data_IF_345806265929
#
_entry.id   IF_345806265929
#
_cell.length_a   1.000
_cell.length_b   1.000
_cell.length_c   1.000
_cell.angle_alpha   90.00
_cell.angle_beta   90.00
_cell.angle_gamma   90.00
#
_symmetry.space_group_name_H-M   'P 1'
#
loop_
_entity.id
_entity.type
_entity.pdbx_description
1 polymer ?
#
# COMPACT_ATOMS: atom_id res chain seq x y z
N UNK A 1 27.94 0.26 -38.14
CA UNK A 1 28.41 -0.27 -36.49
C UNK A 1 28.13 1.49 -35.86
N UNK A 2 27.26 2.07 -35.57
CA UNK A 2 27.47 3.38 -34.89
C UNK A 2 28.16 3.43 -33.29
N UNK A 3 29.13 4.28 -33.79
CA UNK A 3 30.17 4.32 -32.80
C UNK A 3 29.18 5.08 -31.22
N UNK A 4 29.58 4.19 -30.15
CA UNK A 4 28.60 4.73 -29.11
C UNK A 4 29.33 6.32 -28.52
N UNK A 5 30.69 7.16 -29.59
CA UNK A 5 30.77 8.10 -29.23
C UNK A 5 29.94 8.89 -30.20
N UNK A 6 29.24 8.70 -30.74
CA UNK A 6 27.98 9.07 -31.73
C UNK A 6 26.70 9.31 -30.90
N UNK A 7 26.61 8.31 -30.54
CA UNK A 7 25.32 7.75 -29.34
C UNK A 7 25.02 9.27 -28.53
N UNK A 8 26.33 9.02 -27.46
CA UNK A 8 26.22 10.20 -26.60
C UNK A 8 25.96 11.65 -26.92
N UNK A 9 26.92 12.10 -27.77
CA UNK A 9 26.84 13.32 -28.53
C UNK A 9 25.70 13.85 -29.25
N UNK A 10 24.77 12.74 -29.70
CA UNK A 10 23.51 12.71 -30.26
C UNK A 10 22.25 12.78 -28.93
N UNK A 11 22.33 12.45 -28.03
CA UNK A 11 21.70 12.17 -26.67
C UNK A 11 22.02 13.71 -25.81
N UNK A 12 23.29 14.10 -25.85
CA UNK A 12 23.76 15.40 -25.62
C UNK A 12 23.34 16.87 -26.59
N UNK A 13 22.69 16.64 -27.53
CA UNK A 13 22.45 17.38 -28.05
C UNK A 13 21.46 17.89 -27.44
N UNK A 14 20.71 19.63 -27.74
CA UNK A 14 19.46 19.98 -27.52
C UNK A 14 18.07 19.61 -28.17
N UNK A 15 18.51 18.61 -29.53
CA UNK A 15 17.44 17.79 -29.71
C UNK A 15 17.30 16.57 -28.70
N UNK A 16 18.38 16.07 -28.62
CA UNK A 16 18.43 14.58 -28.08
C UNK A 16 17.54 15.09 -26.81
N UNK A 17 18.15 15.49 -25.91
CA UNK A 17 18.06 15.98 -24.36
C UNK A 17 15.85 16.26 -24.73
N UNK A 18 15.29 16.62 -25.50
CA UNK A 18 13.97 16.77 -25.77
C UNK A 18 13.33 15.40 -25.70
N UNK A 19 14.00 14.54 -27.09
CA UNK A 19 13.05 13.38 -26.94
C UNK A 19 13.39 12.43 -26.10
N UNK A 20 14.95 12.76 -25.58
CA UNK A 20 15.55 11.39 -24.60
C UNK A 20 14.51 11.80 -23.35
N UNK A 21 13.89 13.21 -22.81
CA UNK A 21 13.25 13.57 -21.98
C UNK A 21 11.89 12.71 -21.87
N UNK A 22 11.31 12.97 -23.41
CA UNK A 22 9.78 12.14 -23.81
C UNK A 22 9.99 10.78 -23.75
N UNK A 23 10.79 10.41 -24.35
CA UNK A 23 11.05 8.75 -24.43
C UNK A 23 11.26 8.18 -22.66
N UNK A 24 11.81 8.72 -21.89
CA UNK A 24 12.14 8.21 -20.34
C UNK A 24 10.86 8.32 -19.78
N UNK A 25 9.81 9.45 -19.79
CA UNK A 25 8.82 9.78 -19.36
C UNK A 25 7.48 8.95 -19.61
N UNK A 26 7.58 8.06 -21.07
CA UNK A 26 6.70 7.61 -21.62
C UNK A 26 7.13 5.83 -21.20
N UNK A 27 7.89 5.75 -20.34
CA UNK A 27 8.59 4.19 -19.89
C UNK A 27 7.17 3.91 -19.23
N UNK A 28 6.75 3.99 -18.39
CA UNK A 28 5.60 3.53 -17.06
C UNK A 28 4.29 3.78 -18.23
N UNK A 29 4.06 4.35 -19.29
CA UNK A 29 2.98 3.94 -19.70
C UNK A 29 2.86 3.13 -20.58
N UNK A 30 4.34 2.35 -20.94
CA UNK A 30 4.42 1.34 -22.12
C UNK A 30 4.40 -0.01 -21.09
N UNK A 31 5.23 0.19 -19.71
CA UNK A 31 5.24 -0.89 -18.91
C UNK A 31 3.93 -1.29 -18.61
N UNK A 32 3.09 -0.23 -18.09
CA UNK A 32 1.39 -0.25 -17.53
C UNK A 32 0.51 -1.09 -19.04
N UNK A 33 0.71 -0.97 -20.36
CA UNK A 33 -0.02 -1.53 -21.25
C UNK A 33 0.18 -3.06 -21.47
N UNK A 34 1.48 -3.79 -20.87
CA UNK A 34 1.71 -4.87 -20.94
C UNK A 34 1.82 -5.74 -19.57
N UNK A 35 1.41 -5.23 -18.51
CA UNK A 35 1.13 -5.49 -17.13
C UNK A 35 -0.18 -4.86 -16.54
N UNK A 36 -1.28 -4.70 -17.28
CA UNK A 36 -2.47 -4.00 -16.71
C UNK A 36 -3.17 -4.73 -17.58
N UNK A 37 -3.97 -5.44 -17.36
CA UNK A 37 -5.49 -5.60 -18.48
C UNK A 37 -6.46 -4.87 -18.84
N UNK A 38 -5.81 -3.98 -19.72
CA UNK A 38 -6.54 -2.56 -20.31
C UNK A 38 -7.17 -3.00 -21.98
N UNK A 39 -8.31 -2.48 -22.71
CA UNK A 39 -8.24 -2.78 -23.62
C UNK A 39 -7.53 -2.37 -24.67
N UNK A 40 -7.64 -2.68 -25.91
CA UNK A 40 -6.77 -1.84 -27.25
C UNK A 40 -6.68 -0.02 -27.21
N UNK A 41 -8.19 0.17 -27.20
CA UNK A 41 -8.23 1.62 -27.11
C UNK A 41 -7.70 2.05 -26.19
N UNK A 42 -7.92 1.28 -24.90
CA UNK A 42 -7.67 2.40 -23.24
C UNK A 42 -5.47 1.63 -23.54
N UNK A 43 -5.24 1.18 -24.04
CA UNK A 43 -3.68 0.83 -24.21
C UNK A 43 -2.88 2.20 -25.27
N UNK A 44 -3.89 2.07 -26.37
CA UNK A 44 -3.57 3.12 -26.90
C UNK A 44 -3.25 4.92 -26.36
N UNK A 45 -4.91 5.36 -25.92
CA UNK A 45 -4.78 6.12 -25.39
C UNK A 45 -3.94 6.72 -23.60
N UNK A 46 -3.73 5.50 -22.77
CA UNK A 46 -2.52 5.07 -21.78
C UNK A 46 -0.97 5.29 -22.64
N UNK A 47 -0.75 5.06 -23.88
CA UNK A 47 0.46 6.04 -24.44
C UNK A 47 0.44 7.17 -24.84
N UNK A 48 -0.42 7.17 -26.03
CA UNK A 48 -0.68 8.66 -27.07
C UNK A 48 -0.86 9.91 -25.80
N UNK A 49 -1.54 9.89 -25.38
CA UNK A 49 -2.51 11.12 -24.54
C UNK A 49 -0.92 11.47 -23.99
N UNK A 50 -0.71 10.98 -22.74
CA UNK A 50 0.44 11.01 -21.66
C UNK A 50 1.68 11.61 -22.52
N UNK A 51 2.18 10.62 -23.51
CA UNK A 51 3.62 10.80 -24.01
C UNK A 51 2.99 12.36 -24.90
N UNK A 52 2.19 12.60 -25.88
CA UNK A 52 1.98 13.98 -26.64
C UNK A 52 1.58 15.10 -25.46
N UNK A 53 1.35 14.86 -24.07
CA UNK A 53 1.65 15.87 -23.20
C UNK A 53 2.37 16.38 -22.57
N UNK A 54 3.76 15.19 -22.40
CA UNK A 54 4.91 15.63 -22.17
C UNK A 54 5.79 16.07 -23.57
N UNK A 55 5.52 15.45 -24.86
CA UNK A 55 5.92 16.29 -25.96
C UNK A 55 5.82 17.79 -26.13
N UNK A 56 3.96 18.06 -25.87
CA UNK A 56 3.42 19.31 -25.90
C UNK A 56 4.72 20.27 -24.41
N UNK A 57 4.61 19.76 -23.80
CA UNK A 57 5.01 20.60 -22.46
C UNK A 57 6.66 20.90 -23.11
N UNK A 58 7.37 19.80 -23.33
CA UNK A 58 9.27 20.28 -23.43
C UNK A 58 8.96 21.17 -24.99
N UNK A 59 8.32 20.88 -26.02
CA UNK A 59 7.67 22.00 -27.51
C UNK A 59 7.76 23.31 -26.42
N UNK A 60 7.20 23.85 -25.15
CA UNK A 60 6.63 25.21 -24.99
C UNK A 60 8.11 25.56 -24.28
N UNK A 61 9.17 24.96 -23.94
CA UNK A 61 10.48 25.80 -23.46
C UNK A 61 11.33 25.39 -25.27
N UNK A 62 12.03 26.48 -24.31
CA UNK A 62 12.98 27.16 -25.72
C UNK A 62 14.08 26.54 -25.40
N UNK A 63 14.47 26.05 -24.06
CA UNK A 63 15.69 25.61 -22.81
C UNK A 63 15.67 24.13 -22.93
N UNK A 64 15.71 23.13 -23.58
CA UNK A 64 15.67 21.97 -23.24
C UNK A 64 15.44 21.23 -21.93
N UNK A 65 17.26 21.98 -21.21
CA UNK A 65 17.59 21.20 -19.98
C UNK A 65 16.77 21.90 -19.18
N UNK A 66 16.42 23.24 -18.80
CA UNK A 66 15.28 23.92 -18.13
C UNK A 66 13.80 23.29 -18.07
N UNK A 67 13.64 22.88 -19.15
CA UNK A 67 12.29 22.02 -19.55
C UNK A 67 12.37 20.83 -18.95
N UNK A 68 13.04 19.94 -18.94
CA UNK A 68 13.63 18.47 -18.58
C UNK A 68 13.45 18.70 -17.13
N UNK A 69 14.51 19.97 -16.95
CA UNK A 69 14.58 19.71 -14.84
C UNK A 69 13.12 20.33 -14.63
N UNK A 70 12.51 20.96 -14.76
CA UNK A 70 10.79 21.33 -14.58
C UNK A 70 10.33 19.98 -14.63
N UNK A 71 10.15 19.10 -15.12
CA UNK A 71 9.59 17.87 -15.18
C UNK A 71 10.10 16.96 -14.48
N UNK A 72 10.83 17.56 -13.73
CA UNK A 72 11.15 16.51 -12.27
C UNK A 72 10.24 15.71 -11.51
N UNK A 73 9.35 16.91 -10.87
CA UNK A 73 8.09 15.50 -10.61
C UNK A 73 7.96 14.50 -11.13
N UNK A 74 7.62 15.17 -12.61
CA UNK A 74 7.11 13.85 -13.19
C UNK A 74 7.91 12.82 -13.52
N UNK A 75 9.38 13.00 -13.52
CA UNK A 75 9.96 12.14 -13.35
C UNK A 75 10.20 11.04 -12.01
N UNK A 76 9.88 11.77 -11.04
CA UNK A 76 9.98 10.91 -9.87
C UNK A 76 8.88 10.06 -9.58
N UNK A 77 7.46 10.83 -10.16
CA UNK A 77 6.61 9.78 -10.17
C UNK A 77 6.49 8.51 -11.08
N UNK A 78 6.85 8.66 -12.30
CA UNK A 78 7.88 7.76 -13.22
C UNK A 78 8.40 6.48 -12.43
N UNK A 79 9.33 7.22 -11.57
CA UNK A 79 10.32 6.65 -10.46
C UNK A 79 9.27 5.70 -9.82
N UNK A 80 8.54 5.84 -9.04
CA UNK A 80 8.18 5.06 -8.68
C UNK A 80 7.06 4.20 -8.66
N UNK A 81 6.38 4.90 -10.18
CA UNK A 81 5.77 3.82 -10.53
C UNK A 81 6.48 2.35 -11.40
N UNK A 82 7.74 2.34 -11.68
CA UNK A 82 8.88 1.78 -11.88
C UNK A 82 8.92 0.59 -11.25
N UNK A 83 9.12 1.03 -9.43
CA UNK A 83 9.29 0.71 -8.18
C UNK A 83 8.41 -0.45 -8.18
N UNK A 84 7.25 0.33 -8.24
CA UNK A 84 5.96 -0.70 -7.50
C UNK A 84 5.31 -1.68 -8.82
N UNK A 85 5.81 -1.53 -10.04
CA UNK A 85 5.78 -2.70 -11.22
C UNK A 85 7.10 -3.52 -10.91
N UNK A 86 7.74 -3.15 -10.27
CA UNK A 86 8.97 -4.43 -9.96
C UNK A 86 8.78 -5.05 -8.69
N UNK A 87 8.30 -4.18 -7.33
CA UNK A 87 7.08 -5.15 -6.53
C UNK A 87 6.39 -5.92 -6.86
N UNK A 88 5.21 -5.67 -7.54
CA UNK A 88 4.20 -6.60 -7.36
C UNK A 88 4.01 -6.60 -9.09
N UNK A 89 4.62 -6.63 -9.89
CA UNK A 89 4.72 -6.78 -10.92
C UNK A 89 3.32 -6.63 -12.27
N UNK A 90 2.74 -6.05 -11.31
CA UNK A 90 1.21 -5.43 -11.70
C UNK A 90 0.91 -4.13 -10.71
N UNK A 91 0.06 -3.19 -11.02
CA UNK A 91 -0.47 -1.96 -10.39
C UNK A 91 -0.54 -0.60 -10.77
N UNK A 92 -1.11 -0.02 -10.53
CA UNK A 92 -1.01 1.70 -11.12
C UNK A 92 -0.90 2.13 -9.57
N UNK A 93 -0.10 3.49 -9.42
CA UNK A 93 -0.38 3.91 -8.26
C UNK A 93 -1.72 4.08 -7.84
N UNK A 94 -2.07 3.68 -6.91
CA UNK A 94 -3.00 3.83 -5.82
C UNK A 94 -3.05 5.22 -4.87
N UNK A 95 -4.23 5.18 -4.24
CA UNK A 95 -4.50 5.91 -2.79
C UNK A 95 -3.53 5.75 -1.92
N UNK A 96 -3.66 4.11 -1.71
CA UNK A 96 -3.14 3.65 -0.30
C UNK A 96 -1.95 3.38 -0.39
N UNK A 97 -1.13 3.41 -1.25
CA UNK A 97 0.02 3.95 -1.36
C UNK A 97 0.93 5.47 -1.21
N UNK A 98 0.31 6.35 -1.35
CA UNK A 98 0.02 7.48 -0.51
C UNK A 98 0.11 7.52 0.48
N UNK A 99 -1.72 6.88 1.42
CA UNK A 99 -1.69 6.73 2.35
C UNK A 99 -0.46 6.08 3.15
N UNK A 100 0.08 4.62 2.91
CA UNK A 100 1.55 4.19 3.39
C UNK A 100 2.04 4.76 3.29
N UNK A 101 2.67 5.29 2.65
CA UNK A 101 3.74 6.38 2.78
C UNK A 101 3.86 7.60 4.01
N UNK A 102 2.58 7.63 4.27
CA UNK A 102 2.45 8.67 5.51
C UNK A 102 2.15 7.81 6.86
N UNK A 103 1.81 6.45 6.79
CA UNK A 103 1.06 5.75 7.67
C UNK A 103 2.91 4.48 7.85
N UNK A 104 3.11 4.40 7.28
CA UNK A 104 4.54 3.40 7.34
C UNK A 104 5.80 3.92 8.20
N UNK A 105 6.54 2.95 9.31
CA UNK A 105 6.86 3.36 10.01
C UNK A 105 8.73 3.15 9.61
N UNK A 106 9.28 3.64 10.14
CA UNK A 106 10.71 3.29 9.72
C UNK A 106 11.62 1.85 9.82
N UNK A 107 10.51 1.15 10.52
CA UNK A 107 11.34 -0.56 10.47
C UNK A 107 11.29 -0.90 9.56
N UNK A 108 9.72 -1.09 9.42
CA UNK A 108 8.59 -1.84 8.08
C UNK A 108 9.35 -0.90 6.51
N UNK A 109 9.85 0.24 6.90
CA UNK A 109 10.80 0.96 5.30
C UNK A 109 11.80 0.69 5.62
N UNK A 110 12.17 -0.16 6.25
CA UNK A 110 13.93 -0.47 6.21
C UNK A 110 14.02 -2.10 5.70
N UNK A 111 12.83 -2.63 6.28
CA UNK A 111 12.89 -3.99 5.33
C UNK A 111 12.33 -4.10 4.04
N UNK A 112 11.52 -3.08 3.60
CA UNK A 112 11.22 -3.13 2.11
C UNK A 112 12.83 -2.80 1.43
N UNK A 113 13.15 -1.68 1.87
CA UNK A 113 14.88 -1.51 1.66
C UNK A 113 15.43 -2.54 0.40
N UNK A 114 15.43 -3.41 1.37
CA UNK A 114 16.65 -4.43 1.15
C UNK A 114 15.74 -5.34 -0.38
N UNK A 115 14.72 -4.99 -0.67
CA UNK A 115 14.03 -5.87 -1.28
C UNK A 115 14.06 -4.79 -2.89
N UNK A 116 14.83 -3.46 -2.77
CA UNK A 116 14.20 -3.01 -3.63
C UNK A 116 15.73 -2.31 -4.25
N UNK A 117 16.93 -2.68 -4.07
CA UNK A 117 17.99 -2.32 -4.50
C UNK A 117 18.05 -2.49 -6.30
N UNK A 118 17.66 -3.74 -6.56
CA UNK A 118 17.24 -3.52 -7.67
C UNK A 118 16.64 -2.60 -8.71
N UNK A 119 15.47 -2.49 -8.14
CA UNK A 119 14.68 -1.37 -8.77
C UNK A 119 15.05 -0.01 -8.56
N UNK A 120 16.34 0.11 -7.55
CA UNK A 120 16.71 1.58 -7.53
C UNK A 120 17.77 1.93 -8.18
N UNK A 121 18.52 0.93 -9.06
CA UNK A 121 19.66 0.36 -10.01
C UNK A 121 19.10 1.13 -11.40
N UNK A 122 17.54 0.56 -11.64
CA UNK A 122 17.06 0.54 -12.47
C UNK A 122 16.71 2.06 -12.67
N UNK A 123 15.87 2.66 -11.56
CA UNK A 123 15.41 4.06 -11.70
C UNK A 123 16.86 5.10 -12.00
N UNK A 124 17.72 4.72 -11.37
CA UNK A 124 18.89 5.35 -11.76
C UNK A 124 19.99 5.23 -12.73
N UNK A 125 19.67 4.08 -13.80
CA UNK A 125 19.97 4.14 -14.72
C UNK A 125 19.73 4.88 -15.87
N UNK A 126 17.63 4.84 -15.32
CA UNK A 126 16.88 5.13 -16.62
C UNK A 126 16.76 6.85 -16.84
N UNK A 127 16.71 7.49 -15.32
CA UNK A 127 16.72 8.76 -14.86
C UNK A 127 17.76 9.89 -14.71
N UNK A 128 18.91 9.19 -14.31
CA UNK A 128 19.74 9.95 -13.62
C UNK A 128 20.78 10.35 -14.92
N UNK A 129 20.83 9.39 -15.78
CA UNK A 129 21.51 10.47 -17.39
C UNK A 129 20.94 11.73 -17.82
N UNK A 130 19.55 11.86 -17.85
CA UNK A 130 18.90 12.16 -18.31
C UNK A 130 18.82 13.52 -17.82
N UNK A 131 18.76 13.25 -16.51
CA UNK A 131 19.03 14.91 -15.25
C UNK A 131 20.59 15.44 -15.64
N UNK A 132 21.39 14.44 -15.53
CA UNK A 132 22.90 14.92 -15.67
C UNK A 132 22.85 15.54 -16.87
N UNK A 133 22.24 15.50 -18.16
CA UNK A 133 22.54 15.87 -19.56
C UNK A 133 21.74 17.30 -19.78
N UNK A 134 19.89 17.42 -18.97
CA UNK A 134 19.39 18.18 -18.37
C UNK A 134 20.17 19.50 -17.79
N UNK A 135 21.05 19.26 -16.37
CA UNK A 135 21.71 20.10 -16.12
C UNK A 135 22.97 20.90 -17.02
N UNK A 136 23.71 19.62 -17.53
CA UNK A 136 24.97 20.18 -18.61
C UNK A 136 24.04 21.31 -19.93
N UNK A 137 23.18 20.96 -20.62
CA UNK A 137 22.56 21.59 -21.34
C UNK A 137 22.00 23.22 -20.81
N UNK A 138 21.52 22.89 -19.71
CA UNK A 138 21.50 24.37 -18.67
C UNK A 138 22.54 24.83 -18.96
N UNK A 139 23.68 24.94 -18.53
CA UNK A 139 25.20 25.39 -18.18
C UNK A 139 25.51 25.80 -19.42
N UNK A 140 25.19 24.96 -20.60
CA UNK A 140 26.19 25.35 -21.93
C UNK A 140 25.12 26.36 -22.46
N UNK A 141 23.57 26.08 -21.96
CA UNK A 141 23.17 27.57 -22.28
C UNK A 141 22.36 27.28 -23.74
N UNK A 142 22.23 26.22 -23.77
CA UNK A 142 22.17 25.15 -25.12
C UNK A 142 20.37 25.56 -24.97
N UNK A 143 20.00 25.95 -26.47
CA UNK A 143 18.22 26.27 -27.16
C UNK A 143 17.75 25.80 -28.37
N UNK A 144 16.51 25.79 -28.38
CA UNK A 144 16.08 24.99 -29.50
C UNK A 144 15.46 25.88 -30.44
N UNK A 145 15.72 25.58 -31.74
CA UNK A 145 15.00 26.35 -32.81
C UNK A 145 13.42 26.67 -32.81
N UNK A 146 12.87 28.22 -33.12
CA UNK A 146 11.89 28.82 -33.21
C UNK A 146 11.07 27.41 -34.21
N UNK A 147 11.87 27.18 -35.35
CA UNK A 147 11.10 26.21 -36.15
C UNK A 147 10.59 25.18 -36.05
N UNK A 148 11.75 24.85 -35.08
CA UNK A 148 11.94 23.40 -34.42
C UNK A 148 10.56 22.77 -33.64
N UNK A 149 10.54 24.20 -32.43
CA UNK A 149 9.19 23.98 -31.21
C UNK A 149 8.04 24.20 -31.94
N UNK A 150 7.81 24.88 -32.63
CA UNK A 150 6.54 24.93 -34.00
C UNK A 150 5.86 23.94 -34.50
N UNK A 151 6.60 23.24 -35.37
CA UNK A 151 6.59 22.03 -35.48
C UNK A 151 6.06 20.93 -34.83
N UNK A 152 7.37 20.64 -33.52
CA UNK A 152 6.66 19.88 -32.43
C UNK A 152 5.81 20.26 -31.43
N UNK A 153 4.84 21.33 -31.45
CA UNK A 153 4.18 21.92 -30.93
C UNK A 153 2.60 21.65 -31.90
N UNK A 154 2.95 21.59 -33.26
CA UNK A 154 1.28 21.32 -33.83
C UNK A 154 1.02 19.53 -34.13
N UNK A 155 2.55 19.35 -34.30
CA UNK A 155 2.57 17.75 -34.16
C UNK A 155 1.92 17.17 -32.84
N UNK A 156 2.95 17.59 -31.67
CA UNK A 156 1.47 16.86 -30.40
C UNK A 156 0.40 17.32 -30.54
N UNK A 157 -0.15 18.85 -30.57
CA UNK A 157 -1.48 19.02 -30.60
C UNK A 157 -2.02 18.02 -31.32
N UNK A 158 -1.75 17.61 -32.11
CA UNK A 158 -2.15 16.63 -33.04
C UNK A 158 -2.62 15.20 -32.30
N UNK A 159 -1.66 14.93 -31.54
CA UNK A 159 -1.33 13.34 -31.21
C UNK A 159 -2.18 13.53 -29.83
N UNK A 160 -2.51 15.02 -29.27
CA UNK A 160 -3.11 15.11 -28.06
C UNK A 160 -4.94 14.89 -28.49
N UNK A 161 -4.84 15.53 -29.72
CA UNK A 161 -6.40 14.97 -29.97
C UNK A 161 -6.75 14.01 -30.70
N UNK A 162 -5.74 12.81 -31.13
CA UNK A 162 -5.57 11.41 -31.40
C UNK A 162 -6.00 10.81 -30.44
N UNK A 163 -4.90 10.76 -28.98
CA UNK A 163 -5.49 10.30 -27.89
C UNK A 163 -6.53 10.85 -27.30
N UNK A 164 -7.00 11.63 -27.23
CA UNK A 164 -8.45 12.51 -26.66
C UNK A 164 -9.22 11.33 -27.52
N UNK A 165 -9.19 11.23 -29.12
CA UNK A 165 -10.75 10.76 -29.52
C UNK A 165 -10.40 9.06 -28.82
N UNK A 166 -9.03 8.59 -28.97
CA UNK A 166 -9.08 6.79 -28.57
C UNK A 166 -9.61 7.15 -27.10
N UNK A 167 -9.56 7.91 -25.84
CA UNK A 167 -9.89 8.12 -24.54
C UNK A 167 -11.37 7.85 -24.65
N UNK A 168 -12.13 8.83 -25.71
CA UNK A 168 -13.98 8.66 -25.97
C UNK A 168 -13.95 7.27 -26.22
N UNK A 169 -13.64 6.94 -27.69
CA UNK A 169 -13.76 5.61 -28.20
C UNK A 169 -13.59 4.39 -26.73
N UNK A 170 -12.44 4.64 -25.87
CA UNK A 170 -12.74 3.62 -24.73
C UNK A 170 -13.35 3.62 -23.72
N UNK A 171 -14.24 4.95 -23.91
CA UNK A 171 -15.21 4.91 -22.90
C UNK A 171 -16.50 4.81 -23.37
N UNK A 172 -16.96 4.73 -25.08
CA UNK A 172 -17.78 4.38 -25.70
C UNK A 172 -18.26 2.55 -26.04
N UNK A 173 -16.63 2.02 -25.72
CA UNK A 173 -16.99 0.61 -25.66
C UNK A 173 -17.84 0.09 -24.80
N UNK A 174 -17.85 0.65 -23.42
CA UNK A 174 -18.48 -0.21 -22.76
C UNK A 174 -18.16 -1.12 -21.72
N UNK A 175 -16.34 -0.62 -21.51
CA UNK A 175 -15.46 -1.22 -20.17
C UNK A 175 -15.36 -0.48 -19.53
N UNK A 176 -15.08 -1.08 -18.36
CA UNK A 176 -14.87 -0.55 -16.92
C UNK A 176 -13.84 0.58 -16.90
N UNK A 177 -13.36 1.24 -17.82
CA UNK A 177 -12.37 2.28 -18.22
C UNK A 177 -12.92 3.62 -17.46
N UNK A 178 -12.13 4.20 -16.72
CA UNK A 178 -11.53 5.47 -16.10
C UNK A 178 -11.00 6.22 -16.32
N UNK A 179 -10.24 7.20 -16.93
CA UNK A 179 -9.32 7.91 -16.81
C UNK A 179 -8.48 8.44 -15.84
N UNK A 180 -9.35 8.53 -14.97
CA UNK A 180 -8.63 8.94 -13.82
C UNK A 180 -8.38 7.76 -12.46
N UNK A 181 -8.58 6.79 -13.27
CA UNK A 181 -8.51 5.66 -12.66
C UNK A 181 -6.79 4.35 -13.21
N UNK A 182 -7.20 4.63 -14.90
CA UNK A 182 -6.29 3.82 -15.43
C UNK A 182 -5.46 4.77 -15.87
N UNK A 183 -5.06 5.62 -16.26
CA UNK A 183 -4.33 7.18 -16.94
C UNK A 183 -3.24 7.27 -16.21
N UNK A 184 -2.13 6.92 -16.51
CA UNK A 184 -1.22 7.11 -15.47
C UNK A 184 -0.93 8.76 -16.99
N UNK A 185 -0.30 9.72 -15.89
CA UNK A 185 -0.05 10.31 -14.96
C UNK A 185 -1.22 10.57 -13.93
N UNK A 186 -2.35 10.88 -14.81
CA UNK A 186 -3.55 11.49 -14.52
C UNK A 186 -4.36 10.90 -13.08
N UNK A 187 -3.97 9.59 -12.72
CA UNK A 187 -4.46 8.83 -11.75
C UNK A 187 -3.46 9.16 -10.74
N UNK A 188 -2.78 9.41 -10.72
CA UNK A 188 -1.75 10.11 -9.93
C UNK A 188 -1.99 10.94 -8.64
N UNK A 189 -2.01 12.49 -9.76
CA UNK A 189 -2.92 13.30 -9.15
C UNK A 189 -4.56 12.96 -8.71
N UNK A 190 -4.97 12.25 -8.99
CA UNK A 190 -6.22 12.20 -8.78
C UNK A 190 -6.30 11.16 -7.21
N UNK A 191 -5.14 10.58 -7.27
CA UNK A 191 -4.90 9.49 -6.05
C UNK A 191 -4.21 10.60 -4.54
N UNK A 192 -3.53 11.58 -5.59
CA UNK A 192 -3.10 12.35 -4.17
C UNK A 192 -4.20 13.40 -3.46
N UNK A 193 -5.22 13.61 -4.47
CA UNK A 193 -5.66 14.41 -4.03
C UNK A 193 -7.16 13.26 -3.34
N UNK A 194 -7.04 12.68 -3.46
CA UNK A 194 -7.75 11.62 -2.73
C UNK A 194 -7.50 11.50 -1.30
N UNK A 195 -5.75 11.09 -1.39
CA UNK A 195 -5.13 10.52 -0.16
C UNK A 195 -5.27 11.86 0.74
N UNK A 196 -5.30 13.30 0.15
CA UNK A 196 -5.28 14.46 0.80
C UNK A 196 -6.81 14.53 1.85
N UNK A 197 -7.69 14.35 0.75
CA UNK A 197 -8.87 14.20 1.45
C UNK A 197 -9.58 13.09 2.24
N UNK A 198 -8.94 12.17 2.10
CA UNK A 198 -9.38 11.15 3.55
C UNK A 198 -8.07 11.08 4.86
N UNK A 199 -6.94 11.87 4.62
CA UNK A 199 -6.29 12.72 5.78
C UNK A 199 -6.75 13.31 6.35
N UNK A 200 -7.43 14.44 5.84
CA UNK A 200 -8.79 15.54 6.36
C UNK A 200 -9.30 15.17 7.17
N UNK A 201 -10.02 13.99 6.36
CA UNK A 201 -11.18 13.65 7.08
C UNK A 201 -11.01 12.91 8.48
N UNK A 202 -9.98 12.05 8.37
CA UNK A 202 -9.35 10.99 9.73
C UNK A 202 -8.91 12.43 10.84
N UNK A 203 -8.35 13.49 10.35
CA UNK A 203 -7.97 14.54 11.41
C UNK A 203 -9.32 15.33 11.92
N UNK A 204 -10.30 15.28 10.60
CA UNK A 204 -11.61 15.73 11.15
C UNK A 204 -12.26 14.88 12.30
N UNK A 205 -12.21 13.77 12.36
CA UNK A 205 -13.11 12.84 13.01
C UNK A 205 -13.39 12.96 14.50
N UNK A 206 -12.29 13.39 15.59
CA UNK A 206 -12.69 13.85 16.81
C UNK A 206 -14.39 14.58 16.87
N UNK A 207 -14.50 15.88 15.29
CA UNK A 207 -15.40 16.42 15.49
C UNK A 207 -16.68 15.61 15.05
N UNK A 208 -16.87 15.01 13.49
CA UNK A 208 -17.37 14.61 12.85
C UNK A 208 -18.42 13.18 13.93
N UNK A 209 -17.19 12.80 14.91
CA UNK A 209 -17.86 11.58 15.42
C UNK A 209 -18.25 11.86 16.91
N UNK A 210 -17.88 13.15 17.59
CA UNK A 210 -18.71 13.48 18.64
C UNK A 210 -20.07 13.31 19.02
N UNK A 211 -20.71 13.42 17.95
CA UNK A 211 -22.13 12.99 18.51
C UNK A 211 -22.44 11.56 18.58
N UNK A 212 -22.14 10.93 17.71
CA UNK A 212 -22.37 9.65 17.85
C UNK A 212 -22.65 8.42 18.72
N UNK A 213 -24.01 7.84 18.89
CA UNK A 213 -23.98 7.25 20.00
C UNK A 213 -24.46 5.87 19.32
N UNK A 214 -23.82 4.61 19.84
CA UNK A 214 -24.51 3.31 19.66
C UNK A 214 -25.62 3.23 20.15
N UNK A 215 -26.15 3.69 21.28
CA UNK A 215 -27.03 3.50 22.46
C UNK A 215 -27.26 1.99 22.76
N UNK A 216 -26.33 0.97 22.81
CA UNK A 216 -25.90 -0.46 22.95
C UNK A 216 -26.28 -0.80 24.73
N UNK A 217 -27.24 -1.57 24.41
CA UNK A 217 -27.64 -1.88 26.00
C UNK A 217 -27.48 -3.45 26.15
N UNK A 218 -26.87 -4.20 27.06
CA UNK A 218 -26.67 -5.60 27.56
C UNK A 218 -28.18 -6.02 26.90
N UNK A 219 -28.61 -7.48 26.11
CA UNK A 219 -29.86 -8.22 25.86
C UNK A 219 -30.06 -9.32 26.82
N UNK A 220 -29.26 -9.23 27.77
CA UNK A 220 -29.77 -10.21 28.68
C UNK A 220 -29.26 -9.83 30.25
N UNK A 221 -29.76 -10.23 31.31
CA UNK A 221 -29.10 -9.19 32.39
C UNK A 221 -28.03 -10.15 32.85
N UNK A 222 -27.10 -9.55 33.60
CA UNK A 222 -25.35 -10.56 34.31
C UNK A 222 -25.74 -11.65 35.19
N UNK A 223 -25.81 -12.87 34.63
CA UNK A 223 -25.91 -14.05 35.44
C UNK A 223 -24.28 -14.25 35.76
N UNK A 224 -23.25 -13.64 35.60
CA UNK A 224 -22.15 -13.97 36.19
C UNK A 224 -21.16 -12.67 35.26
N UNK A 225 -20.18 -13.32 35.54
CA UNK A 225 -18.63 -12.60 34.86
C UNK A 225 -18.89 -12.66 33.18
N UNK A 226 -18.64 -11.76 32.56
CA UNK A 226 -18.54 -11.73 30.94
C UNK A 226 -17.11 -11.07 30.85
N UNK A 227 -16.65 -12.36 29.96
CA UNK A 227 -15.10 -11.65 29.25
C UNK A 227 -15.62 -11.91 28.13
N UNK A 228 -14.71 -10.89 27.17
CA UNK A 228 -14.90 -11.26 25.87
C UNK A 228 -13.15 -10.99 25.72
N UNK A 229 -12.53 -11.77 24.09
CA UNK A 229 -11.66 -11.33 23.94
C UNK A 229 -11.64 -11.30 22.42
N UNK A 230 -11.48 -10.26 21.45
CA UNK A 230 -11.26 -9.94 20.30
C UNK A 230 -9.88 -10.13 19.59
N UNK A 231 -9.38 -11.22 19.39
CA UNK A 231 -7.94 -11.42 18.37
C UNK A 231 -7.54 -11.12 17.32
N UNK A 232 -7.23 -9.58 16.71
CA UNK A 232 -7.06 -9.32 15.54
C UNK A 232 -5.83 -9.71 14.80
N UNK A 233 -5.91 -11.05 13.83
CA UNK A 233 -4.94 -11.56 13.46
C UNK A 233 -4.36 -10.70 12.19
N UNK A 234 -2.69 -10.65 11.97
CA UNK A 234 -2.85 -10.02 10.46
C UNK A 234 -1.89 -10.73 9.53
N UNK A 235 -2.31 -10.63 7.96
CA UNK A 235 -1.22 -11.17 7.09
C UNK A 235 -1.70 -12.76 7.13
N UNK A 236 -2.55 -13.49 8.25
CA UNK A 236 -2.94 -14.87 8.13
C UNK A 236 -3.96 -15.43 7.10
N UNK A 237 -3.85 -16.10 5.88
CA UNK A 237 -5.09 -16.53 4.67
C UNK A 237 -5.21 -17.57 5.12
N UNK A 238 -6.67 -18.26 5.18
CA UNK A 238 -7.40 -19.82 5.54
C UNK A 238 -6.23 -20.53 4.40
N UNK A 239 -6.09 -20.11 3.20
CA UNK A 239 -5.65 -21.30 2.27
C UNK A 239 -4.33 -22.01 3.21
N UNK A 240 -3.54 -20.96 3.99
CA UNK A 240 -2.37 -22.06 4.52
C UNK A 240 -2.85 -22.64 6.18
N UNK A 241 -4.36 -22.59 6.64
CA UNK A 241 -4.47 -23.17 7.73
C UNK A 241 -5.14 -24.89 7.62
N UNK A 242 -4.33 -25.58 8.15
CA UNK A 242 -4.58 -27.23 8.49
C UNK A 242 -6.15 -26.97 8.80
N UNK A 243 -6.49 -26.68 9.80
CA UNK A 243 -7.80 -26.36 9.95
C UNK A 243 -8.82 -26.33 9.12
N UNK A 244 -8.71 -25.77 7.78
CA UNK A 244 -9.16 -24.95 6.57
C UNK A 244 -8.96 -26.26 5.45
N UNK A 245 -8.58 -27.44 5.80
CA UNK A 245 -7.83 -28.35 4.55
C UNK A 245 -6.47 -27.85 4.33
N UNK A 246 -5.54 -27.25 4.51
CA UNK A 246 -4.26 -27.10 4.01
C UNK A 246 -3.67 -28.55 4.22
N UNK A 247 -2.41 -28.93 3.49
CA UNK A 247 -1.86 -30.02 3.28
C UNK A 247 -0.61 -30.49 4.51
N UNK A 248 -0.41 -29.19 5.00
CA UNK A 248 0.74 -28.64 6.31
C UNK A 248 0.02 -28.44 7.88
N UNK A 249 0.28 -29.33 8.82
CA UNK A 249 -0.39 -28.94 10.11
C UNK A 249 0.21 -27.57 10.98
N UNK A 250 -0.51 -26.41 10.11
CA UNK A 250 0.24 -24.92 10.53
C UNK A 250 -1.02 -24.48 11.48
N UNK A 251 -1.69 -25.18 12.51
CA UNK A 251 -2.50 -24.82 13.49
C UNK A 251 -3.22 -26.10 14.04
N UNK A 252 -1.98 -27.19 14.39
CA UNK A 252 -2.26 -27.99 15.28
C UNK A 252 -3.30 -27.84 16.63
N UNK A 253 -3.11 -26.40 17.20
CA UNK A 253 -3.63 -26.62 18.46
C UNK A 253 -5.29 -26.38 18.68
N UNK A 254 -5.17 -25.26 17.40
CA UNK A 254 -6.86 -24.75 17.06
C UNK A 254 -7.73 -25.82 16.54
N UNK A 255 -7.18 -27.10 16.12
CA UNK A 255 -7.73 -28.68 15.74
C UNK A 255 -7.89 -29.42 16.59
N UNK A 256 -7.12 -28.76 18.19
CA UNK A 256 -7.44 -29.63 19.47
C UNK A 256 -8.44 -28.70 20.32
N UNK A 257 -8.48 -27.52 20.09
CA UNK A 257 -9.33 -26.54 20.96
C UNK A 257 -10.61 -27.08 20.79
N UNK A 258 -11.40 -27.67 22.08
CA UNK A 258 -12.63 -27.59 22.30
C UNK A 258 -13.89 -26.23 22.08
N UNK A 259 -14.79 -26.92 21.83
CA UNK A 259 -15.84 -25.31 21.44
C UNK A 259 -15.28 -24.38 20.43
N UNK A 260 -14.70 -24.71 19.53
CA UNK A 260 -14.22 -23.66 18.54
C UNK A 260 -15.29 -23.62 17.33
N UNK A 261 -15.87 -22.66 17.04
CA UNK A 261 -16.97 -22.67 15.24
C UNK A 261 -15.65 -21.93 14.46
N UNK A 262 -15.89 -22.39 13.33
CA UNK A 262 -14.70 -22.55 12.44
C UNK A 262 -16.42 -21.97 11.21
N UNK A 263 -15.12 -20.66 10.42
CA UNK A 263 -16.47 -20.20 9.67
C UNK A 263 -15.42 -20.69 7.75
N UNK A 264 -16.33 -20.98 7.32
CA UNK A 264 -15.40 -21.32 6.30
C UNK A 264 -15.75 -20.38 4.76
N UNK A 265 -16.49 -19.37 5.02
CA UNK A 265 -16.88 -18.84 4.40
C UNK A 265 -16.76 -17.50 4.65
N UNK A 266 -15.62 -16.67 5.34
CA UNK A 266 -15.08 -15.85 5.78
C UNK A 266 -14.37 -14.58 4.94
N UNK A 267 -14.67 -13.63 4.49
CA UNK A 267 -13.76 -13.07 3.52
C UNK A 267 -13.88 -11.74 3.85
N UNK A 268 -12.51 -11.16 3.98
CA UNK A 268 -11.89 -9.96 3.97
C UNK A 268 -12.20 -8.94 3.04
N UNK A 269 -12.71 -7.78 3.36
CA UNK A 269 -13.55 -6.23 2.66
C UNK A 269 -11.84 -5.67 1.77
N UNK A 270 -10.73 -5.69 2.70
CA UNK A 270 -9.70 -5.28 2.06
C UNK A 270 -8.71 -6.24 2.04
N UNK A 271 -7.34 -5.80 1.52
CA UNK A 271 -6.00 -6.60 1.32
C UNK A 271 -5.24 -5.46 1.98
N UNK A 272 -5.52 -4.70 2.49
CA UNK A 272 -4.55 -3.39 3.05
C UNK A 272 -5.31 -3.62 4.87
N UNK A 273 -3.90 -3.63 5.81
CA UNK A 273 -4.43 -3.56 6.80
C UNK A 273 -5.45 -2.21 7.58
N UNK A 274 -4.81 -1.37 7.12
CA UNK A 274 -5.13 0.37 7.65
C UNK A 274 -6.44 0.72 7.03
N UNK A 275 -7.19 -0.68 6.02
CA UNK A 275 -8.41 -0.38 5.78
C UNK A 275 -9.40 -1.66 6.32
N UNK A 276 -9.25 -3.09 6.56
CA UNK A 276 -9.57 -4.41 6.57
C UNK A 276 -9.35 -4.43 8.37
N UNK A 277 -8.89 -3.69 8.98
CA UNK A 277 -8.59 -3.80 10.89
C UNK A 277 -10.14 -3.00 10.99
N UNK A 278 -9.87 -1.59 10.45
CA UNK A 278 -10.94 -0.31 11.01
C UNK A 278 -12.61 -1.20 10.58
N UNK A 279 -12.34 -1.64 9.59
CA UNK A 279 -13.74 -2.35 9.13
C UNK A 279 -14.12 -3.57 9.96
N UNK A 280 -12.93 -4.39 10.34
CA UNK A 280 -13.52 -5.14 11.63
C UNK A 280 -14.02 -4.36 13.21
N UNK A 281 -13.62 -3.13 13.11
CA UNK A 281 -13.79 -2.80 14.47
C UNK A 281 -14.64 -1.23 14.30
N UNK A 282 -15.48 -1.69 13.18
CA UNK A 282 -16.50 -0.66 13.08
C UNK A 282 -17.93 -1.32 11.96
N UNK A 283 -18.71 -0.57 12.25
CA UNK A 283 -19.49 -0.98 11.18
C UNK A 283 -19.73 -0.18 9.60
N UNK A 284 -18.30 -0.11 9.28
CA UNK A 284 -18.00 0.31 7.73
C UNK A 284 -18.00 -0.63 7.14
N UNK A 285 -18.24 -0.60 5.50
CA UNK A 285 -17.92 -1.85 5.07
C UNK A 285 -17.14 -1.21 3.40
N UNK A 286 -16.65 -2.50 2.42
CA UNK A 286 -15.81 -1.65 1.31
C UNK A 286 -17.31 -0.96 0.59
N UNK A 287 -18.51 -1.17 0.75
CA UNK A 287 -19.87 -0.34 0.09
C UNK A 287 -19.80 0.87 0.69
N UNK A 288 -19.72 1.20 2.16
CA UNK A 288 -19.90 1.96 2.77
C UNK A 288 -18.70 2.84 3.31
N UNK A 289 -17.65 2.82 3.00
CA UNK A 289 -16.09 2.92 4.06
C UNK A 289 -16.24 4.54 4.39
N UNK A 290 -17.46 5.22 4.11
CA UNK A 290 -17.15 6.40 4.88
C UNK A 290 -17.65 6.60 5.78
N UNK A 291 -18.76 5.71 6.68
CA UNK A 291 -18.92 5.63 8.19
C UNK A 291 -17.83 5.30 8.78
N UNK A 292 -16.96 5.44 8.55
CA UNK A 292 -15.50 4.97 9.27
C UNK A 292 -14.89 6.71 9.81
N UNK A 293 -15.61 7.86 8.77
CA UNK A 293 -15.31 9.03 9.03
C UNK A 293 -15.84 9.91 10.29
N UNK A 294 -17.33 9.53 10.66
CA UNK A 294 -17.98 9.97 11.80
C UNK A 294 -18.78 8.81 12.42
N UNK A 295 -18.21 7.77 12.59
CA UNK A 295 -19.19 6.64 13.40
C UNK A 295 -17.85 5.90 14.69
N UNK A 296 -18.41 5.52 15.34
CA UNK A 296 -17.30 5.02 16.48
C UNK A 296 -17.29 3.75 16.07
N UNK A 297 -16.54 2.93 17.01
CA UNK A 297 -15.87 1.93 16.93
C UNK A 297 -16.37 0.55 17.84
N UNK A 298 -16.48 -0.42 17.44
CA UNK A 298 -17.13 -1.76 18.46
C UNK A 298 -16.38 -1.54 19.54
N UNK A 299 -15.19 -1.16 20.50
CA UNK A 299 -14.94 -0.80 21.66
C UNK A 299 -15.97 -0.06 22.38
N UNK A 300 -16.65 1.53 21.51
CA UNK A 300 -17.33 2.49 22.28
C UNK A 300 -18.12 1.22 22.63
N UNK A 301 -19.25 0.99 21.36
CA UNK A 301 -20.50 -0.01 21.74
C UNK A 301 -20.53 -0.72 23.47
N UNK A 302 -19.34 -1.51 23.30
CA UNK A 302 -18.97 -2.24 24.95
C UNK A 302 -18.90 -1.43 25.51
N UNK A 303 -18.26 -0.15 25.80
CA UNK A 303 -18.70 0.79 26.67
C UNK A 303 -19.72 1.34 27.23
N UNK A 304 -20.58 1.72 25.94
CA UNK A 304 -21.66 1.98 26.33
C UNK A 304 -22.96 0.94 27.00
N UNK A 305 -22.25 -0.52 26.75
CA UNK A 305 -23.40 -1.65 27.28
C UNK A 305 -22.41 -2.30 28.78
N UNK A 306 -21.58 -1.11 29.58
CA UNK A 306 -21.23 -1.26 30.48
C UNK A 306 -20.07 -2.06 30.87
N UNK A 307 -19.02 -2.02 29.54
CA UNK A 307 -17.89 -3.19 29.48
C UNK A 307 -16.57 -2.17 29.92
N UNK A 308 -15.61 -2.60 31.06
CA UNK A 308 -14.43 -1.98 30.67
C UNK A 308 -13.57 -2.61 29.84
N UNK A 309 -12.66 -1.65 28.74
CA UNK A 309 -12.62 -2.27 27.40
C UNK A 309 -10.99 -1.87 27.87
N UNK A 310 -10.04 -2.82 26.76
CA UNK A 310 -8.61 -2.60 26.83
C UNK A 310 -8.58 -2.96 25.64
N UNK A 311 -7.58 -2.16 24.55
CA UNK A 311 -7.27 -2.56 23.54
C UNK A 311 -5.58 -2.84 24.06
N UNK A 312 -4.76 -3.79 23.07
CA UNK A 312 -3.46 -4.06 23.34
C UNK A 312 -3.08 -4.26 21.87
N UNK A 313 -1.81 -3.57 21.03
CA UNK A 313 -1.17 -3.62 19.87
C UNK A 313 0.29 -3.99 20.01
N UNK A 314 0.57 -5.50 19.60
CA UNK A 314 1.81 -5.62 18.99
C UNK A 314 2.50 -4.97 18.03
N UNK A 315 1.76 -3.80 17.21
CA UNK A 315 2.32 -2.95 16.35
C UNK A 315 2.03 -1.83 16.95
N UNK A 316 3.55 -0.64 15.88
CA UNK A 316 3.64 0.58 16.45
C UNK A 316 2.32 1.67 15.87
N UNK A 317 1.82 2.28 16.48
CA UNK A 317 1.07 3.13 16.05
C UNK A 317 1.15 3.47 14.46
N UNK A 318 0.14 3.91 13.80
CA UNK A 318 0.70 4.58 12.25
C UNK A 318 -0.37 5.60 12.01
N UNK A 319 -0.70 6.11 12.99
CA UNK A 319 -2.18 7.44 12.81
C UNK A 319 -2.99 6.62 11.88
N UNK A 320 -3.33 5.64 11.68
CA UNK A 320 -4.80 5.38 10.70
C UNK A 320 -5.87 5.07 12.02
N UNK A 321 -7.17 4.79 11.42
CA UNK A 321 -8.43 4.39 12.15
C UNK A 321 -8.11 3.04 13.03
N UNK A 322 -6.85 2.31 13.37
CA UNK A 322 -6.76 1.26 13.70
C UNK A 322 -6.19 1.57 15.15
N UNK A 323 -5.87 3.08 15.35
CA UNK A 323 -5.47 3.79 16.67
C UNK A 323 -6.36 4.48 17.05
N UNK A 324 -6.91 5.39 15.91
CA UNK A 324 -7.97 6.38 16.80
C UNK A 324 -9.11 5.15 17.79
N UNK A 325 -9.41 3.88 16.48
CA UNK A 325 -10.68 3.19 17.28
C UNK A 325 -9.79 1.93 18.67
N UNK A 326 -8.38 1.71 18.86
CA UNK A 326 -7.54 1.07 19.83
C UNK A 326 -7.86 2.12 20.87
N UNK A 327 -7.72 3.58 20.65
CA UNK A 327 -7.71 4.27 21.59
C UNK A 327 -9.43 4.88 22.30
N UNK A 328 -10.20 4.48 21.58
CA UNK A 328 -11.49 4.39 22.36
C UNK A 328 -12.01 3.82 23.38
N UNK A 329 -10.62 2.56 23.73
CA UNK A 329 -10.89 2.11 24.86
C UNK A 329 -10.53 2.35 26.26
N UNK A 330 -10.85 2.18 27.58
CA UNK A 330 -10.84 2.68 28.54
C UNK A 330 -9.16 2.34 28.76
N UNK A 331 -8.66 1.40 28.70
CA UNK A 331 -7.21 1.17 28.44
C UNK A 331 -6.93 0.63 27.11
N UNK A 332 -5.37 1.28 27.09
CA UNK A 332 -4.62 1.04 25.38
C UNK A 332 -3.74 1.12 25.78
N UNK A 333 -2.98 0.02 25.01
CA UNK A 333 -1.49 -0.03 24.83
C UNK A 333 -0.91 -0.10 23.32
N UNK A 334 0.13 0.39 23.00
CA UNK A 334 0.65 -0.33 21.79
C UNK A 334 2.15 -0.20 22.29
N UNK A 335 2.57 -2.12 21.77
CA UNK A 335 3.49 -2.41 23.33
C UNK A 335 5.01 -2.14 22.11
N UNK A 336 5.15 -2.19 20.72
CA UNK A 336 6.14 -1.49 20.09
C UNK A 336 6.43 0.08 20.31
N UNK A 337 6.05 0.81 20.61
CA UNK A 337 5.76 2.20 21.14
C UNK A 337 6.53 2.57 21.77
N UNK A 338 6.63 1.37 23.15
CA UNK A 338 7.31 1.50 25.00
C UNK A 338 8.73 0.99 24.08
N UNK A 339 8.97 0.28 23.68
CA UNK A 339 10.32 -0.55 23.67
C UNK A 339 10.98 -0.72 22.24
N UNK A 340 12.48 -0.16 21.77
CA UNK A 340 13.38 -0.13 21.08
C UNK A 340 13.36 -1.98 20.51
N UNK A 341 13.00 -2.62 21.07
CA UNK A 341 13.15 -4.29 20.85
C UNK A 341 12.26 -5.11 20.06
N UNK A 342 12.83 -5.29 19.11
CA UNK A 342 12.61 -6.09 17.72
C UNK A 342 12.13 -7.06 18.25
N UNK A 343 11.97 -7.94 19.22
CA UNK A 343 11.72 -9.43 19.20
C UNK A 343 10.53 -9.28 20.26
N UNK A 344 9.50 -8.77 20.39
CA UNK A 344 8.66 -8.77 20.80
C UNK A 344 7.48 -9.72 20.25
N UNK A 345 7.54 -10.66 21.04
CA UNK A 345 6.50 -11.55 19.99
C UNK A 345 4.87 -11.65 20.14
N UNK A 346 3.67 -11.92 19.63
CA UNK A 346 2.47 -12.05 20.04
C UNK A 346 2.11 -12.64 21.33
N UNK A 347 2.99 -13.73 21.62
CA UNK A 347 2.69 -14.10 23.00
C UNK A 347 3.28 -12.79 23.93
N UNK A 348 3.67 -12.37 24.27
CA UNK A 348 4.14 -11.25 25.25
C UNK A 348 3.07 -10.47 25.70
N UNK A 349 1.27 -10.50 24.63
CA UNK A 349 0.11 -10.14 25.08
C UNK A 349 -0.42 -10.97 26.03
N UNK A 350 -0.31 -12.05 25.87
CA UNK A 350 -0.72 -12.94 26.98
C UNK A 350 -0.26 -12.78 28.46
N UNK A 351 1.00 -12.21 28.69
CA UNK A 351 0.96 -11.76 30.35
C UNK A 351 0.45 -10.55 30.39
N UNK A 352 -0.27 -9.44 30.15
CA UNK A 352 -0.95 -8.17 30.04
C UNK A 352 -2.31 -8.66 30.35
N UNK A 353 -2.76 -10.01 29.43
CA UNK A 353 -4.14 -10.12 29.11
C UNK A 353 -4.56 -11.09 30.81
N UNK A 354 -2.97 -11.73 31.55
CA UNK A 354 -3.16 -12.68 32.61
C UNK A 354 -3.70 -11.33 33.70
N UNK A 355 -3.00 -10.32 33.41
CA UNK A 355 -2.97 -8.96 34.86
C UNK A 355 -4.44 -8.39 34.18
N UNK A 356 -4.75 -8.20 33.39
CA UNK A 356 -6.30 -8.15 33.36
C UNK A 356 -7.16 -8.69 33.82
N UNK A 357 -6.92 -10.00 33.15
CA UNK A 357 -8.20 -11.09 34.06
C UNK A 357 -8.34 -11.14 35.41
N UNK A 358 -7.10 -10.44 35.91
CA UNK A 358 -7.15 -11.21 37.72
C UNK A 358 -7.24 -9.86 38.24
N UNK A 359 -7.74 -8.76 37.30
CA UNK A 359 -8.55 -7.79 38.18
C UNK A 359 -10.08 -8.56 38.51
N UNK A 360 -10.16 -9.21 38.05
CA UNK A 360 -11.62 -9.68 37.80
C UNK A 360 -13.16 -8.81 37.94
N UNK A 361 -13.03 -7.92 36.99
CA UNK A 361 -14.14 -7.42 36.60
C UNK A 361 -15.38 -7.88 36.01
N UNK A 362 -16.49 -7.48 36.56
CA UNK A 362 -17.32 -8.12 36.22
C UNK A 362 -17.91 -8.03 34.49
N UNK A 363 -17.67 -7.05 33.93
CA UNK A 363 -17.61 -6.88 32.28
C UNK A 363 -16.32 -6.36 31.81
N UNK A 364 -15.61 -7.48 30.80
CA UNK A 364 -14.24 -6.83 30.38
C UNK A 364 -14.32 -7.16 29.02
N UNK A 365 -13.99 -6.42 28.05
CA UNK A 365 -13.65 -6.26 26.69
C UNK A 365 -12.43 -6.60 26.70
N UNK A 366 -11.94 -7.23 26.12
CA UNK A 366 -10.06 -7.19 25.62
C UNK A 366 -9.79 -7.57 23.86
N UNK A 367 -9.40 -6.13 23.29
CA UNK A 367 -9.34 -6.05 22.16
C UNK A 367 -7.57 -6.30 21.55
N UNK A 368 -6.93 -8.02 21.02
CA UNK A 368 -5.46 -7.96 20.99
C UNK A 368 -5.36 -7.74 19.39
N UNK A 369 -4.77 -7.08 19.33
CA UNK A 369 -4.05 -6.49 17.52
C UNK A 369 -2.45 -7.40 17.54
N UNK A 370 -2.46 -8.02 16.93
CA UNK A 370 -1.26 -8.84 16.59
C UNK A 370 -0.21 -8.34 15.91
N UNK A 371 0.71 -8.61 15.80
CA UNK A 371 1.56 -8.39 14.76
C UNK A 371 1.77 -9.49 13.30
N UNK A 372 1.21 -10.92 13.98
CA UNK A 372 0.73 -11.97 13.30
C UNK A 372 2.19 -12.34 12.17
N UNK A 373 1.59 -12.70 11.02
CA UNK A 373 2.38 -13.43 10.36
C UNK A 373 2.70 -12.37 9.13
N UNK A 374 3.04 -11.29 9.57
CA UNK A 374 3.58 -10.25 8.58
C UNK A 374 5.27 -10.42 7.88
N UNK A 375 5.21 -9.83 7.14
CA UNK A 375 6.38 -9.48 6.44
C UNK A 375 7.39 -9.16 7.20
N UNK A 376 8.81 -9.47 7.60
CA UNK A 376 9.59 -10.75 7.48
C UNK A 376 9.27 -11.94 8.18
N UNK A 377 8.53 -12.82 7.37
CA UNK A 377 7.99 -14.32 8.47
C UNK A 377 8.84 -14.82 8.82
N UNK A 378 10.22 -14.73 8.66
CA UNK A 378 11.52 -15.48 9.77
C UNK A 378 11.31 -14.85 10.85
N UNK A 379 11.05 -13.57 10.89
CA UNK A 379 11.13 -12.85 12.29
C UNK A 379 10.06 -13.19 12.95
N UNK A 380 8.89 -13.81 12.54
CA UNK A 380 7.77 -13.82 13.71
C UNK A 380 8.06 -15.62 14.28
N UNK A 381 8.77 -15.95 14.43
CA UNK A 381 8.71 -17.21 15.32
C UNK A 381 10.48 -17.48 15.44
N UNK A 382 10.67 -18.34 16.76
CA UNK A 382 11.68 -18.26 16.75
C UNK A 382 12.72 -19.50 16.27
N UNK A 383 13.94 -19.61 15.89
CA UNK A 383 14.71 -20.76 15.42
C UNK A 383 14.69 -22.15 15.99
N UNK A 384 13.86 -22.54 17.27
CA UNK A 384 13.78 -23.70 17.58
C UNK A 384 12.99 -23.60 17.52
N UNK A 385 11.61 -23.13 16.66
CA UNK A 385 10.37 -23.58 16.42
C UNK A 385 9.85 -23.52 15.28
N UNK A 386 10.93 -23.41 14.32
CA UNK A 386 10.56 -23.54 12.88
C UNK A 386 10.59 -25.45 12.60
N UNK A 387 8.92 -25.33 12.01
CA UNK A 387 9.08 -26.80 11.79
C UNK A 387 9.20 -27.03 10.41
N UNK A 388 9.62 -25.86 9.49
CA UNK A 388 9.64 -26.31 8.14
C UNK A 388 10.39 -25.51 7.42
N UNK A 389 11.15 -26.39 6.91
CA UNK A 389 12.90 -25.88 6.56
C UNK A 389 12.94 -26.31 5.06
N UNK A 390 14.03 -25.62 4.79
CA UNK A 390 14.95 -24.19 4.67
C UNK A 390 13.30 -23.71 4.94
N UNK A 391 14.26 -21.99 5.56
CA UNK A 391 13.01 -21.03 5.95
C UNK A 391 14.10 -19.57 6.04
N UNK A 392 14.97 -19.52 6.00
CA UNK A 392 16.08 -18.49 6.07
C UNK A 392 15.49 -17.46 4.64
N UNK A 393 15.37 -17.65 3.90
CA UNK A 393 14.78 -16.24 3.09
C UNK A 393 14.26 -15.42 2.99
N UNK A 394 15.16 -14.30 3.25
CA UNK A 394 14.18 -13.24 3.58
C UNK A 394 13.82 -12.09 2.32
N UNK A 395 14.71 -12.31 1.33
CA UNK A 395 14.24 -11.31 0.32
C UNK A 395 12.95 -12.49 -0.77
N UNK A 396 11.88 -11.58 -1.17
CA UNK A 396 10.82 -11.83 -1.81
C UNK A 396 11.32 -12.13 -3.29
N UNK A 397 11.71 -13.18 -3.28
CA UNK A 397 12.48 -13.39 -4.65
C UNK A 397 11.84 -15.17 -5.35
N UNK A 398 11.46 -14.95 -6.62
CA UNK A 398 10.90 -16.17 -7.46
C UNK A 398 11.56 -17.69 -6.66
N UNK A 399 13.03 -17.00 -6.92
CA UNK A 399 14.11 -18.20 -5.95
C UNK A 399 13.60 -18.78 -4.69
N UNK A 400 12.94 -18.01 -3.93
CA UNK A 400 13.19 -18.00 -2.95
C UNK A 400 11.75 -18.70 -2.11
N UNK A 401 10.96 -19.00 -3.28
CA UNK A 401 9.28 -18.79 -2.85
C UNK A 401 9.43 -20.08 -1.68
N UNK A 402 10.01 -21.46 -2.01
CA UNK A 402 9.74 -22.59 -0.80
C UNK A 402 9.89 -21.82 0.46
N UNK A 403 11.45 -21.62 0.68
CA UNK A 403 11.71 -21.31 2.08
C UNK A 403 10.59 -20.25 2.69
N UNK A 404 10.28 -19.07 1.21
CA UNK A 404 9.27 -18.06 2.22
C UNK A 404 7.91 -18.48 2.41
N UNK A 405 7.64 -19.82 1.88
CA UNK A 405 6.40 -20.29 2.25
C UNK A 405 6.42 -21.08 3.70
N UNK A 406 7.62 -21.57 3.66
CA UNK A 406 8.36 -22.26 4.90
C UNK A 406 8.42 -21.42 6.24
N UNK A 407 8.74 -20.24 5.71
CA UNK A 407 8.85 -19.51 6.86
C UNK A 407 7.25 -18.85 7.36
N UNK A 408 6.37 -18.50 6.34
CA UNK A 408 5.24 -18.26 6.42
C UNK A 408 4.36 -19.30 7.24
N UNK A 409 4.46 -20.44 6.85
CA UNK A 409 4.06 -21.71 7.64
C UNK A 409 3.97 -21.45 9.03
N UNK A 410 5.56 -21.80 9.38
CA UNK A 410 5.87 -21.56 10.71
C UNK A 410 5.29 -20.12 11.36
N UNK A 411 5.79 -19.36 10.46
CA UNK A 411 4.83 -18.02 11.30
C UNK A 411 3.26 -18.09 11.85
N UNK A 412 2.20 -18.61 10.92
CA UNK A 412 1.03 -19.04 11.03
C UNK A 412 1.00 -20.53 12.42
N UNK A 413 1.61 -20.92 12.22
CA UNK A 413 2.10 -21.95 12.78
C UNK A 413 2.53 -21.52 14.80
N UNK A 414 3.20 -20.44 14.96
CA UNK A 414 3.28 -19.41 16.13
C UNK A 414 2.58 -18.82 16.42
N UNK A 415 1.53 -18.30 15.70
CA UNK A 415 0.83 -17.29 16.08
C UNK A 415 -0.71 -18.23 16.64
N UNK A 416 -0.88 -19.30 16.15
CA UNK A 416 -1.94 -20.09 16.16
C UNK A 416 -1.64 -21.19 17.40
N UNK A 417 -0.41 -21.22 18.30
CA UNK A 417 -0.15 -21.47 19.12
C UNK A 417 -0.37 -21.02 20.80
N UNK A 418 -0.29 -19.65 20.54
CA UNK A 418 -0.25 -18.76 21.35
C UNK A 418 -1.87 -18.74 21.62
#
# INVERSE_FOLDING_TARGET
>A
MIKSTDIIRCCASPRGIFWLTVAVLAIPNVALCFTERMGIMASVTNIVLPVAAVWLLMALGRKPGKTALLLFPLMFLAAFQIVLLYLFGHSIIAVDMFLNLVTTNVGEAMELLDNLLPAIVIVVVIYVPVIVLAVVSLRRGDVLSRSFLLRQRHRSLAALVAGAACMAGSYLAGRDYSARLHLYPLNVFYNIYLAADRYKATADYPQTSAGFRFNAVPTHAASGREVYVLVIGETARAYSFGLYGYDRNTTPMLQRTGGLTVFSDAITQSNTTHKSVPMLMSAASAEDYGRIYREKGIITAFREAGFHTTFISNQRPNHSFIDIFGKEADDWKFIKEETERSDMYDEDMLRMVNDILDKKRAKELIVLHTYGSHFNYRERYRRSEAVFRPDNASEAKVSNRRQLLNAYDNSIRRVCQN
#
